data_IF_961149059777
#
_entry.id   IF_961149059777
#
_cell.length_a   1.000
_cell.length_b   1.000
_cell.length_c   1.000
_cell.angle_alpha   90.00
_cell.angle_beta   90.00
_cell.angle_gamma   90.00
#
_symmetry.space_group_name_H-M   'P 1'
#
loop_
_entity.id
_entity.type
_entity.pdbx_description
1 polymer ?
#
# COMPACT_ATOMS: atom_id res chain seq x y z
N UNK A 1 -13.23 19.74 9.97
CA UNK A 1 -13.04 18.17 9.67
C UNK A 1 -11.43 18.06 9.10
N UNK A 2 -11.26 16.61 9.54
CA UNK A 2 -9.99 16.09 9.80
C UNK A 2 -9.21 16.29 8.64
N UNK A 3 -7.66 16.60 8.30
CA UNK A 3 -6.82 16.54 7.49
C UNK A 3 -6.44 15.10 7.41
N UNK A 4 -7.04 14.03 6.95
CA UNK A 4 -6.53 12.19 6.69
C UNK A 4 -5.99 12.28 5.59
N UNK A 5 -4.12 12.13 5.75
CA UNK A 5 -3.76 11.89 4.88
C UNK A 5 -2.88 10.16 4.67
N UNK A 6 -3.16 9.78 3.74
CA UNK A 6 -2.92 8.12 3.18
C UNK A 6 -1.89 7.90 2.39
N UNK A 7 -0.75 7.55 2.86
CA UNK A 7 0.83 6.75 2.05
C UNK A 7 0.79 5.85 1.65
N UNK A 8 1.00 5.72 0.63
CA UNK A 8 0.99 4.24 0.16
C UNK A 8 2.62 3.83 -0.42
N UNK A 9 3.21 3.36 0.74
CA UNK A 9 5.08 2.83 0.26
C UNK A 9 4.73 1.25 0.06
N UNK A 10 5.71 0.35 -0.35
CA UNK A 10 5.77 -0.77 -1.31
C UNK A 10 6.81 -1.14 -0.07
N UNK A 11 8.01 -1.31 -0.98
CA UNK A 11 9.81 -1.39 -0.32
C UNK A 11 10.45 -0.79 0.63
N UNK A 12 11.22 -0.90 1.16
CA UNK A 12 11.73 -0.05 1.88
C UNK A 12 13.31 -0.64 1.46
N UNK A 13 14.62 -0.27 0.46
CA UNK A 13 16.02 -1.07 -0.05
C UNK A 13 16.77 0.01 -0.33
N UNK A 14 18.07 0.15 0.38
CA UNK A 14 19.24 0.89 -0.03
C UNK A 14 19.60 0.70 -1.75
N UNK A 15 19.53 -0.54 -2.16
CA UNK A 15 20.20 -0.82 -3.18
C UNK A 15 18.90 -1.88 -4.40
N UNK A 16 18.08 -1.38 -3.98
CA UNK A 16 16.58 -1.90 -5.04
C UNK A 16 16.14 -1.13 -6.08
N UNK A 17 16.72 -1.28 -7.34
CA UNK A 17 16.29 0.03 -8.29
C UNK A 17 14.56 0.33 -8.15
N UNK A 18 13.64 -0.23 -8.28
CA UNK A 18 12.24 -0.62 -8.25
C UNK A 18 11.61 0.57 -8.28
N UNK A 19 11.00 1.40 -9.19
CA UNK A 19 9.70 2.27 -8.54
C UNK A 19 9.39 2.08 -7.64
N UNK A 20 8.82 1.18 -6.75
CA UNK A 20 8.01 0.86 -5.68
C UNK A 20 8.91 1.17 -4.51
N UNK A 21 10.39 0.81 -4.57
CA UNK A 21 11.12 0.72 -3.45
C UNK A 21 11.80 2.16 -2.99
N UNK A 22 12.31 2.64 -2.00
CA UNK A 22 12.42 3.62 -1.43
C UNK A 22 14.21 3.73 -0.31
N UNK A 23 14.65 4.40 -0.62
CA UNK A 23 15.64 4.33 0.22
C UNK A 23 15.47 4.74 1.80
N UNK A 24 15.95 3.81 2.78
CA UNK A 24 15.76 3.96 4.31
C UNK A 24 15.90 5.34 4.87
N UNK A 25 16.51 5.74 4.13
CA UNK A 25 17.04 7.39 4.75
C UNK A 25 16.17 8.46 4.11
N UNK A 26 15.83 8.57 3.64
CA UNK A 26 14.83 9.34 2.21
C UNK A 26 13.31 8.70 2.91
N UNK A 27 13.08 7.48 3.13
CA UNK A 27 12.16 7.36 4.08
C UNK A 27 12.11 8.26 5.17
N UNK A 28 12.97 7.60 6.19
CA UNK A 28 13.03 8.52 7.62
C UNK A 28 12.69 9.85 7.19
N UNK A 29 13.55 10.70 6.26
CA UNK A 29 13.43 12.26 6.50
C UNK A 29 12.01 12.82 5.89
N UNK A 30 11.14 11.84 5.54
CA UNK A 30 9.85 11.96 4.87
C UNK A 30 9.08 11.88 5.97
N UNK A 31 9.19 11.19 6.82
CA UNK A 31 8.39 10.88 8.15
C UNK A 31 8.78 12.21 8.92
N UNK A 32 10.24 12.48 9.07
CA UNK A 32 10.60 13.78 10.09
C UNK A 32 9.59 14.87 9.55
N UNK A 33 9.83 14.61 8.27
CA UNK A 33 9.03 15.99 7.90
C UNK A 33 7.99 16.09 8.82
N UNK A 34 6.97 14.88 8.51
CA UNK A 34 5.59 15.04 8.31
C UNK A 34 5.09 14.94 10.17
N UNK A 35 6.10 14.42 10.80
CA UNK A 35 6.24 14.53 12.65
C UNK A 35 6.19 16.56 12.60
N UNK A 36 7.65 17.16 12.00
CA UNK A 36 7.84 18.52 12.55
C UNK A 36 6.04 19.57 11.55
N UNK A 37 5.56 18.88 11.02
CA UNK A 37 4.14 19.80 10.50
C UNK A 37 3.15 19.17 11.24
N UNK A 38 3.68 18.64 12.41
CA UNK A 38 2.37 18.61 13.65
C UNK A 38 1.30 17.53 12.94
N UNK A 39 1.57 16.03 11.86
CA UNK A 39 0.57 15.27 11.97
C UNK A 39 0.86 13.91 12.56
N UNK A 40 0.21 13.30 13.21
CA UNK A 40 0.22 11.88 14.27
C UNK A 40 -0.40 11.29 13.27
N UNK A 41 0.70 9.95 13.24
CA UNK A 41 0.45 8.64 12.74
C UNK A 41 -0.66 8.23 13.19
N UNK A 42 -1.53 6.86 12.42
CA UNK A 42 -2.25 6.21 12.96
C UNK A 42 -2.79 4.94 11.71
N UNK A 43 -3.30 3.75 12.35
CA UNK A 43 -3.53 2.70 11.57
C UNK A 43 -4.40 3.10 10.77
N UNK A 44 -4.86 2.33 9.45
CA UNK A 44 -5.73 2.85 8.22
C UNK A 44 -7.21 2.79 9.12
N UNK A 45 -7.36 2.00 9.65
CA UNK A 45 -8.73 1.98 10.45
C UNK A 45 -9.14 3.01 11.72
N UNK A 46 -8.47 2.95 12.29
CA UNK A 46 -7.98 4.24 13.39
C UNK A 46 -8.39 5.72 12.32
N UNK A 47 -7.80 5.84 11.37
CA UNK A 47 -7.52 7.14 11.18
C UNK A 47 -8.73 7.58 10.13
N UNK A 48 -9.28 6.86 9.46
CA UNK A 48 -10.68 6.24 8.70
C UNK A 48 -12.03 6.41 9.66
N UNK A 49 -11.66 5.35 10.71
CA UNK A 49 -12.99 5.91 11.89
C UNK A 49 -13.36 6.86 12.81
N UNK A 50 -12.27 6.97 13.74
CA UNK A 50 -11.68 8.32 14.29
C UNK A 50 -10.38 8.81 14.37
N UNK A 51 -10.28 9.78 13.22
CA UNK A 51 -8.62 9.96 13.32
C UNK A 51 -8.34 11.01 14.44
N UNK A 52 -6.95 10.35 14.98
CA UNK A 52 -6.34 11.01 16.42
C UNK A 52 -6.31 12.28 16.77
N UNK A 53 -6.42 13.51 15.30
CA UNK A 53 -5.66 14.59 15.47
C UNK A 53 -6.55 15.18 13.97
N UNK A 54 -6.69 16.25 14.29
CA UNK A 54 -6.83 17.16 13.20
C UNK A 54 -5.84 17.29 11.81
N UNK A 55 -4.42 16.65 11.66
CA UNK A 55 -3.88 16.26 10.99
C UNK A 55 -3.32 14.68 11.42
N UNK A 56 -3.87 13.75 10.51
CA UNK A 56 -3.84 12.35 10.86
C UNK A 56 -3.02 11.55 9.75
N UNK A 57 -2.22 11.16 9.68
CA UNK A 57 -1.51 10.27 8.24
C UNK A 57 -1.34 9.32 9.09
N UNK A 58 -1.79 7.98 7.97
CA UNK A 58 -2.12 6.67 7.93
C UNK A 58 -0.36 6.61 6.76
N UNK A 59 0.45 5.44 7.70
CA UNK A 59 1.75 4.84 6.92
C UNK A 59 1.14 3.60 6.03
N UNK A 60 1.06 3.21 4.78
CA UNK A 60 0.80 2.19 4.51
C UNK A 60 1.72 1.87 3.57
N UNK A 61 2.06 0.30 3.77
CA UNK A 61 3.02 -0.68 2.83
C UNK A 61 1.82 -2.04 1.93
N UNK A 62 2.19 -1.71 0.81
CA UNK A 62 1.30 -2.95 -0.08
C UNK A 62 2.30 -3.83 -0.69
N UNK A 63 1.92 -5.19 -0.35
CA UNK A 63 2.49 -6.66 -0.72
C UNK A 63 3.17 -7.26 0.38
N UNK A 64 3.00 -6.56 1.48
CA UNK A 64 4.10 -7.13 2.81
C UNK A 64 5.04 -7.14 2.40
N UNK A 65 6.16 -6.43 1.79
CA UNK A 65 7.67 -6.99 1.74
C UNK A 65 8.57 -7.08 3.15
N UNK A 66 9.11 -8.18 3.21
CA UNK A 66 9.78 -8.48 4.24
C UNK A 66 10.61 -7.51 4.56
N UNK A 67 10.95 -6.71 3.17
CA UNK A 67 11.96 -5.41 3.61
C UNK A 67 11.56 -4.34 4.67
N UNK A 68 9.94 -4.31 4.69
CA UNK A 68 9.21 -3.36 6.00
C UNK A 68 9.43 -3.81 6.93
N UNK A 69 9.45 -5.03 7.76
CA UNK A 69 9.87 -5.36 8.43
C UNK A 69 11.43 -5.06 9.11
N UNK A 70 12.02 -5.34 8.39
CA UNK A 70 13.54 -4.96 8.33
C UNK A 70 14.13 -3.72 8.65
N UNK A 71 13.55 -2.58 7.73
CA UNK A 71 14.35 -1.70 7.77
C UNK A 71 13.12 -0.26 7.79
N UNK A 72 11.60 -0.70 7.39
CA UNK A 72 11.13 0.33 7.71
C UNK A 72 10.45 0.62 9.41
N UNK A 73 10.08 -0.83 9.89
CA UNK A 73 9.37 -0.83 10.88
C UNK A 73 10.99 -0.29 12.29
N UNK A 74 11.97 -0.07 12.06
CA UNK A 74 13.17 0.13 12.98
C UNK A 74 12.75 2.06 13.56
N UNK A 75 12.36 2.37 12.10
CA UNK A 75 12.37 3.72 11.98
C UNK A 75 11.22 4.18 12.41
N UNK A 76 9.88 3.69 12.22
CA UNK A 76 8.75 4.18 12.30
C UNK A 76 8.61 3.54 13.93
N UNK A 77 8.99 2.66 14.75
CA UNK A 77 9.42 2.53 16.29
C UNK A 77 10.22 3.55 17.00
N UNK A 78 10.79 4.06 16.71
CA UNK A 78 11.89 5.67 16.69
C UNK A 78 11.02 6.21 16.80
N UNK A 79 10.11 6.68 15.57
CA UNK A 79 9.41 7.74 15.95
C UNK A 79 7.84 7.57 16.63
N UNK A 80 7.77 6.39 17.00
CA UNK A 80 6.40 6.18 17.91
C UNK A 80 5.12 6.09 16.47
N UNK A 81 5.08 5.85 15.15
CA UNK A 81 4.67 5.64 14.50
C UNK A 81 3.96 4.50 14.11
N UNK A 82 2.82 3.98 14.36
CA UNK A 82 2.14 2.95 13.76
C UNK A 82 1.78 2.90 12.73
N UNK A 83 1.85 1.91 11.61
CA UNK A 83 1.14 1.62 10.59
C UNK A 83 0.37 0.59 9.77
N UNK A 84 0.26 0.67 8.84
CA UNK A 84 -0.92 -0.53 7.92
C UNK A 84 0.14 -1.18 7.45
N UNK A 85 -0.02 -2.53 7.17
CA UNK A 85 0.73 -3.24 6.00
C UNK A 85 -0.50 -4.14 5.32
N UNK A 86 -0.46 -4.13 4.17
CA UNK A 86 -1.39 -5.02 3.51
C UNK A 86 -1.20 -6.22 2.66
N UNK A 87 -1.52 -7.54 3.18
CA UNK A 87 -0.78 -8.58 2.38
C UNK A 87 -1.67 -9.34 1.46
N UNK A 88 -0.82 -9.96 0.32
CA UNK A 88 -1.23 -10.50 -0.63
C UNK A 88 -1.29 -12.31 -0.08
N UNK A 89 -2.35 -13.01 0.12
CA UNK A 89 -2.49 -13.92 1.47
C UNK A 89 -1.84 -15.50 0.71
N UNK A 90 -1.83 -15.13 -0.41
CA UNK A 90 -1.21 -16.85 -1.18
C UNK A 90 -0.10 -16.32 -0.91
N UNK A 91 0.81 -15.31 -0.83
CA UNK A 91 2.30 -15.38 -0.81
C UNK A 91 2.58 -15.41 0.96
N UNK A 92 1.83 -14.91 1.68
CA UNK A 92 2.44 -15.22 2.95
C UNK A 92 2.78 -16.66 3.96
N UNK A 93 3.92 -16.56 3.71
CA UNK A 93 5.35 -17.40 4.13
C UNK A 93 5.38 -18.80 3.48
N UNK A 94 5.50 -18.29 1.91
CA UNK A 94 6.49 -18.71 0.81
C UNK A 94 7.13 -18.67 0.93
N UNK A 95 8.44 -19.75 1.04
CA UNK A 95 9.64 -19.36 0.22
C UNK A 95 10.41 -18.79 -1.00
N UNK A 96 9.21 -19.10 -2.26
CA UNK A 96 9.26 -18.72 -3.36
C UNK A 96 8.99 -16.98 -3.77
N UNK A 97 9.95 -16.34 -4.07
CA UNK A 97 9.41 -14.91 -4.21
C UNK A 97 8.51 -14.27 -5.01
N UNK A 98 7.34 -13.21 -4.48
CA UNK A 98 6.65 -12.66 -4.94
C UNK A 98 6.55 -12.49 -6.50
N UNK A 99 5.28 -12.83 -7.87
CA UNK A 99 5.44 -12.68 -9.08
C UNK A 99 4.12 -12.40 -9.58
N UNK A 100 4.22 -11.27 -10.21
CA UNK A 100 2.87 -10.75 -10.77
C UNK A 100 3.44 -9.87 -12.19
N UNK A 101 2.73 -9.40 -12.89
CA UNK A 101 2.89 -8.06 -14.04
C UNK A 101 3.38 -6.87 -12.86
N UNK A 102 4.57 -6.54 -13.28
CA UNK A 102 5.42 -5.06 -12.52
C UNK A 102 6.31 -5.69 -12.24
N UNK A 103 6.46 -6.87 -10.72
CA UNK A 103 7.20 -7.04 -10.41
C UNK A 103 8.70 -8.70 -10.80
N UNK A 104 7.76 -9.04 -11.51
CA UNK A 104 7.76 -10.91 -12.68
C UNK A 104 9.73 -10.54 -12.96
N UNK A 105 9.73 -9.40 -13.69
CA UNK A 105 11.07 -9.07 -14.30
C UNK A 105 12.34 -8.89 -13.21
N UNK A 106 12.32 -8.94 -11.87
CA UNK A 106 13.15 -9.17 -10.91
C UNK A 106 12.80 -10.89 -10.38
N UNK A 107 12.60 -11.45 -10.86
CA UNK A 107 12.09 -12.97 -10.46
C UNK A 107 13.69 -13.62 -11.12
N UNK A 108 14.84 -14.30 -10.35
CA UNK A 108 15.99 -15.20 -11.27
C UNK A 108 17.26 -14.03 -11.08
N UNK A 109 16.68 -12.90 -10.80
CA UNK A 109 17.89 -11.77 -10.67
C UNK A 109 18.81 -11.23 -9.17
N UNK A 110 19.61 -10.44 -9.43
CA UNK A 110 20.19 -10.19 -8.14
C UNK A 110 19.64 -9.40 -7.28
N UNK A 111 18.10 -9.07 -7.66
CA UNK A 111 17.32 -8.61 -6.70
C UNK A 111 16.14 -9.39 -6.48
N UNK A 112 16.33 -10.85 -6.16
CA UNK A 112 14.86 -11.75 -6.49
C UNK A 112 14.77 -11.85 -4.47
N UNK A 113 15.70 -11.44 -3.72
CA UNK A 113 15.47 -11.59 -2.50
C UNK A 113 14.50 -10.30 -1.93
N UNK A 114 14.26 -9.18 -2.27
CA UNK A 114 13.82 -8.28 -2.45
C UNK A 114 12.34 -8.80 -2.66
N UNK A 115 11.80 -9.89 -3.07
CA UNK A 115 10.54 -10.13 -3.69
C UNK A 115 10.09 -10.88 -2.17
N UNK A 116 10.62 -11.02 -0.92
CA UNK A 116 9.96 -11.88 -0.43
C UNK A 116 8.62 -11.33 0.60
N UNK A 117 8.06 -12.35 0.81
CA UNK A 117 6.73 -11.50 1.14
C UNK A 117 6.65 -12.23 3.08
N UNK A 118 6.49 -11.45 3.58
CA UNK A 118 6.31 -11.90 5.50
C UNK A 118 5.56 -13.15 5.49
N UNK A 119 6.22 -13.74 6.39
CA UNK A 119 5.40 -15.05 7.27
C UNK A 119 4.42 -14.74 7.97
N UNK A 120 3.26 -14.99 7.95
CA UNK A 120 1.98 -15.03 8.83
C UNK A 120 2.49 -15.25 10.61
N UNK A 121 3.67 -15.37 11.01
CA UNK A 121 4.45 -14.83 12.15
C UNK A 121 4.94 -13.58 12.00
N UNK A 122 5.63 -13.51 11.21
CA UNK A 122 6.08 -11.67 11.35
C UNK A 122 4.89 -10.77 11.32
N UNK A 123 3.63 -11.26 10.39
CA UNK A 123 2.79 -10.18 10.88
C UNK A 123 1.83 -10.19 11.84
N UNK A 124 2.02 -11.30 12.64
CA UNK A 124 1.31 -11.20 13.98
C UNK A 124 2.19 -10.37 14.67
N UNK A 125 3.33 -10.63 14.54
CA UNK A 125 4.07 -9.77 15.18
C UNK A 125 4.32 -8.39 15.37
N UNK A 126 4.10 -7.38 13.98
CA UNK A 126 3.56 -6.30 13.38
C UNK A 126 2.25 -5.99 14.29
N UNK A 127 1.29 -6.83 14.21
CA UNK A 127 0.19 -6.42 14.47
C UNK A 127 0.28 -6.48 16.23
N UNK A 128 0.78 -7.32 16.71
CA UNK A 128 0.95 -7.19 18.32
C UNK A 128 1.91 -6.04 18.92
N UNK A 129 2.28 -5.34 17.86
CA UNK A 129 3.22 -4.24 18.61
C UNK A 129 2.57 -3.31 17.94
N UNK A 130 0.79 -3.15 17.54
CA UNK A 130 0.38 -1.81 16.96
C UNK A 130 -0.01 -1.28 15.92
N UNK A 131 0.64 -2.40 14.79
CA UNK A 131 0.30 -1.77 13.41
C UNK A 131 -0.95 -2.98 13.08
N UNK A 132 -1.51 -2.20 11.98
CA UNK A 132 -2.74 -2.81 11.27
C UNK A 132 -2.46 -3.57 10.57
N UNK A 133 -2.79 -5.12 9.58
CA UNK A 133 -2.52 -6.06 8.62
C UNK A 133 -3.55 -5.90 8.14
N UNK A 134 -4.00 -5.69 6.85
CA UNK A 134 -4.68 -5.42 6.14
C UNK A 134 -4.58 -6.95 4.59
N UNK A 135 -5.82 -6.90 4.25
CA UNK A 135 -5.39 -7.63 3.09
C UNK A 135 -5.28 -6.75 1.80
N UNK A 136 -3.98 -7.50 0.89
CA UNK A 136 -3.97 -6.92 -0.07
C UNK A 136 -4.70 -8.02 -1.44
N UNK A 137 -5.78 -9.00 -1.45
CA UNK A 137 -6.53 -9.92 -2.03
C UNK A 137 -5.26 -11.29 -1.89
N UNK A 138 -5.86 -12.41 -2.61
CA UNK A 138 -5.34 -13.31 -2.31
C UNK A 138 -4.16 -13.77 -3.24
N UNK A 139 -4.15 -13.27 -4.53
CA UNK A 139 -2.95 -13.69 -5.66
C UNK A 139 -2.50 -11.91 -6.59
N UNK A 140 -3.09 -11.26 -5.92
CA UNK A 140 -2.87 -9.84 -6.47
C UNK A 140 -2.93 -9.66 -7.99
N UNK A 141 -4.36 -9.97 -8.11
CA UNK A 141 -5.16 -9.75 -9.48
C UNK A 141 -5.15 -8.45 -9.73
N UNK A 142 -5.76 -7.91 -10.93
CA UNK A 142 -6.58 -6.99 -11.45
C UNK A 142 -8.17 -7.00 -10.99
N UNK A 143 -8.58 -6.77 -10.42
CA UNK A 143 -9.78 -7.04 -9.35
C UNK A 143 -10.74 -6.71 -10.47
N UNK A 144 -11.15 -5.65 -11.65
CA UNK A 144 -12.29 -5.50 -11.94
C UNK A 144 -12.25 -6.32 -13.62
N UNK A 145 -10.98 -7.47 -13.95
CA UNK A 145 -10.94 -7.78 -14.95
C UNK A 145 -11.27 -9.54 -14.57
N UNK A 146 -11.61 -9.66 -13.28
CA UNK A 146 -12.14 -10.96 -12.59
C UNK A 146 -13.78 -11.05 -12.97
N UNK A 147 -14.15 -12.54 -13.27
CA UNK A 147 -15.58 -12.37 -13.11
C UNK A 147 -16.17 -12.65 -11.69
N UNK A 148 -17.37 -12.70 -11.20
CA UNK A 148 -17.67 -12.23 -9.56
C UNK A 148 -17.30 -13.47 -9.12
N UNK A 149 -17.13 -14.39 -9.35
CA UNK A 149 -16.92 -15.88 -8.63
C UNK A 149 -15.48 -15.66 -8.30
N UNK A 150 -14.19 -15.84 -9.72
CA UNK A 150 -13.13 -15.17 -9.03
C UNK A 150 -13.23 -13.42 -7.95
N UNK A 151 -13.69 -12.92 -7.84
CA UNK A 151 -14.07 -11.71 -7.43
C UNK A 151 -14.02 -11.84 -5.68
N UNK A 152 -15.26 -12.44 -5.46
CA UNK A 152 -15.47 -12.77 -4.03
C UNK A 152 -14.55 -13.73 -3.30
N UNK A 153 -14.10 -14.79 -4.46
CA UNK A 153 -12.80 -15.53 -3.99
C UNK A 153 -11.47 -14.99 -3.49
N UNK A 154 -11.23 -14.08 -4.35
CA UNK A 154 -10.17 -13.34 -3.93
C UNK A 154 -10.34 -12.17 -3.03
N UNK A 155 -11.55 -11.41 -2.78
CA UNK A 155 -11.85 -10.65 -1.83
C UNK A 155 -12.32 -11.29 -0.12
N UNK A 156 -13.40 -12.37 -0.36
CA UNK A 156 -13.68 -13.24 0.57
C UNK A 156 -12.29 -14.04 1.25
N UNK A 157 -11.98 -14.68 0.19
CA UNK A 157 -10.90 -15.56 0.85
C UNK A 157 -9.78 -14.61 1.27
N UNK A 158 -8.93 -14.27 0.89
CA UNK A 158 -8.26 -12.89 1.44
C UNK A 158 -8.60 -12.32 3.10
N UNK A 159 -9.57 -12.00 3.03
CA UNK A 159 -10.44 -11.75 4.44
C UNK A 159 -10.01 -13.06 5.37
N UNK A 160 -10.40 -14.09 5.04
CA UNK A 160 -10.57 -15.63 5.68
C UNK A 160 -9.22 -15.60 6.02
N UNK A 161 -8.21 -15.86 5.19
CA UNK A 161 -6.75 -16.06 5.46
C UNK A 161 -6.10 -14.90 6.22
N UNK A 162 -6.36 -13.87 6.32
CA UNK A 162 -6.19 -12.65 6.71
C UNK A 162 -6.34 -13.25 8.56
N UNK A 163 -7.66 -13.18 8.67
CA UNK A 163 -8.15 -13.60 10.08
C UNK A 163 -8.13 -14.95 10.49
N UNK A 164 -7.91 -15.84 9.79
CA UNK A 164 -6.93 -17.69 10.20
C UNK A 164 -5.68 -17.03 10.47
N UNK A 165 -4.42 -16.42 9.33
CA UNK A 165 -3.29 -16.33 10.13
C UNK A 165 -2.61 -15.29 11.12
N UNK A 166 -3.68 -14.33 11.46
CA UNK A 166 -3.49 -13.23 12.44
C UNK A 166 -4.20 -13.80 13.73
N UNK A 167 -5.60 -14.63 13.80
CA UNK A 167 -6.31 -14.55 14.94
C UNK A 167 -7.08 -13.28 15.71
N UNK A 168 -7.22 -12.77 14.78
CA UNK A 168 -8.01 -11.13 14.46
C UNK A 168 -8.65 -10.81 13.77
N UNK A 169 -9.85 -10.27 13.83
CA UNK A 169 -10.70 -9.37 12.80
C UNK A 169 -9.67 -8.57 11.59
N UNK A 170 -9.87 -8.97 10.33
CA UNK A 170 -9.37 -7.96 8.91
C UNK A 170 -10.60 -7.19 8.36
N UNK A 171 -10.04 -5.75 8.56
CA UNK A 171 -10.96 -4.63 8.55
C UNK A 171 -10.73 -3.96 7.10
N UNK A 172 -9.77 -3.94 7.05
CA UNK A 172 -9.02 -3.38 5.73
C UNK A 172 -8.65 -4.40 4.26
N UNK A 173 -8.77 -3.49 3.59
CA UNK A 173 -8.07 -3.83 2.16
C UNK A 173 -7.56 -3.04 1.45
N UNK A 174 -6.36 -3.24 0.76
CA UNK A 174 -5.82 -2.24 -0.30
C UNK A 174 -6.20 -2.90 -1.94
N UNK A 175 -6.51 -2.33 -2.64
CA UNK A 175 -6.74 -2.96 -4.20
C UNK A 175 -5.55 -2.81 -5.10
N UNK A 176 -5.16 -3.98 -5.52
CA UNK A 176 -4.41 -4.42 -6.41
C UNK A 176 -4.34 -2.99 -7.48
N UNK A 177 -3.23 -3.14 -7.93
CA UNK A 177 -2.52 -1.36 -8.80
C UNK A 177 -3.62 -0.46 -8.84
N UNK A 178 -4.40 -0.30 -7.10
CA UNK A 178 -5.36 0.82 -6.83
C UNK A 178 -6.32 0.52 -8.36
N UNK A 179 -6.72 -0.65 -8.84
CA UNK A 179 -7.71 -1.06 -9.97
C UNK A 179 -8.85 -1.28 -8.76
N UNK A 180 -10.02 -0.35 -8.98
CA UNK A 180 -11.75 -0.71 -8.51
C UNK A 180 -12.41 -0.20 -9.21
N UNK A 181 -13.38 -0.36 -9.43
CA UNK A 181 -14.84 -0.32 -9.58
C UNK A 181 -15.92 -0.39 -8.89
N UNK A 182 -17.24 0.12 -9.29
CA UNK A 182 -18.39 0.23 -8.75
C UNK A 182 -18.59 -1.63 -8.00
N UNK A 183 -18.50 -2.25 -8.92
CA UNK A 183 -18.79 -4.28 -8.67
C UNK A 183 -17.71 -4.36 -7.53
N UNK A 184 -16.29 -4.21 -7.95
CA UNK A 184 -15.41 -4.19 -7.00
C UNK A 184 -15.81 -4.07 -5.82
N UNK A 185 -16.06 -2.55 -4.95
CA UNK A 185 -16.31 -2.55 -4.32
C UNK A 185 -17.52 -2.90 -3.58
N UNK A 186 -18.92 -3.09 -4.19
CA UNK A 186 -19.50 -4.04 -3.40
C UNK A 186 -19.23 -5.41 -3.31
N UNK A 187 -18.27 -5.72 -3.92
CA UNK A 187 -18.01 -7.34 -3.45
C UNK A 187 -16.81 -7.18 -2.08
N UNK A 188 -16.10 -5.86 -1.91
CA UNK A 188 -15.52 -5.76 -0.97
C UNK A 188 -16.27 -5.83 0.23
N UNK A 189 -17.41 -5.04 0.05
CA UNK A 189 -18.98 -4.50 1.13
C UNK A 189 -19.15 -6.03 1.56
N UNK A 190 -19.51 -6.89 1.09
CA UNK A 190 -19.97 -8.30 1.01
C UNK A 190 -19.21 -8.97 1.57
N UNK A 191 -17.72 -8.83 1.40
CA UNK A 191 -16.69 -9.40 2.10
C UNK A 191 -16.32 -9.04 3.23
N UNK A 192 -17.17 -8.27 4.14
CA UNK A 192 -17.34 -7.92 5.18
C UNK A 192 -16.22 -6.49 5.19
N UNK A 193 -15.26 -5.89 4.68
CA UNK A 193 -14.18 -5.05 4.70
C UNK A 193 -14.76 -3.63 5.53
N UNK A 194 -14.47 -2.91 6.24
CA UNK A 194 -14.74 -1.71 6.40
C UNK A 194 -14.21 -0.49 5.89
N UNK A 195 -12.83 -0.93 5.29
CA UNK A 195 -12.14 0.24 5.01
C UNK A 195 -11.44 -0.48 4.15
N UNK A 196 -11.42 0.65 2.57
CA UNK A 196 -10.44 0.24 1.61
C UNK A 196 -9.98 1.35 0.97
N UNK A 197 -8.36 0.94 0.53
CA UNK A 197 -8.00 2.44 -0.06
C UNK A 197 -7.39 1.84 -1.65
N UNK A 198 -7.22 3.11 -2.31
CA UNK A 198 -6.95 2.84 -3.60
C UNK A 198 -5.81 3.97 -3.90
N UNK A 199 -5.48 3.67 -5.21
CA UNK A 199 -4.44 4.61 -5.63
C UNK A 199 -4.89 5.24 -6.84
N UNK A 200 -6.00 6.55 -6.22
CA UNK A 200 -6.89 6.98 -7.73
C UNK A 200 -6.08 7.72 -8.96
N UNK A 201 -7.53 7.15 -9.99
CA UNK A 201 -6.94 7.74 -11.37
C UNK A 201 -7.41 8.64 -11.47
N UNK A 202 -8.39 9.93 -10.58
CA UNK A 202 -8.65 11.06 -11.10
C UNK A 202 -9.70 11.33 -9.78
N UNK A 203 -10.39 12.07 -10.07
CA UNK A 203 -10.96 12.73 -8.60
C UNK A 203 -11.99 12.08 -8.18
N UNK A 204 -11.73 11.45 -6.89
CA UNK A 204 -12.63 10.80 -6.08
C UNK A 204 -13.24 11.62 -4.92
N UNK A 205 -14.49 11.39 -4.27
CA UNK A 205 -14.82 11.75 -2.92
C UNK A 205 -14.26 10.20 -2.09
N UNK A 206 -13.65 10.72 -0.91
CA UNK A 206 -13.06 9.67 -0.08
C UNK A 206 -14.40 8.77 0.33
N UNK A 207 -14.41 7.68 0.53
CA UNK A 207 -15.60 6.83 0.88
C UNK A 207 -15.04 5.64 1.67
N UNK A 208 -15.72 5.08 3.00
CA UNK A 208 -14.51 4.14 3.28
C UNK A 208 -14.17 3.02 2.34
N UNK A 209 -14.98 2.37 1.90
CA UNK A 209 -14.57 1.13 0.76
C UNK A 209 -13.90 1.87 -0.66
N UNK A 210 -13.52 3.16 -0.57
CA UNK A 210 -12.45 3.81 -1.69
C UNK A 210 -12.09 5.16 -1.57
N UNK A 211 -11.09 5.01 -0.25
CA UNK A 211 -10.03 6.07 0.41
C UNK A 211 -8.98 6.52 -0.74
N UNK A 212 -8.96 7.30 -1.40
CA UNK A 212 -7.51 7.72 -1.94
C UNK A 212 -6.27 8.09 -1.44
N UNK A 213 -5.03 7.19 -1.69
CA UNK A 213 -3.82 7.49 -1.21
C UNK A 213 -3.02 7.96 -2.12
N UNK A 214 -2.32 8.78 -1.44
CA UNK A 214 -0.81 9.24 -1.83
C UNK A 214 0.49 8.31 -2.16
N UNK A 215 0.35 7.54 -3.83
CA UNK A 215 1.96 6.89 -3.85
C UNK A 215 2.94 7.30 -3.87
N UNK A 216 4.02 6.94 -3.37
CA UNK A 216 4.96 7.03 -3.15
C UNK A 216 6.21 6.28 -3.74
N UNK A 217 7.24 6.77 -4.96
CA UNK A 217 7.97 6.00 -5.42
C UNK A 217 9.37 6.69 -5.68
N UNK A 218 10.33 5.73 -5.92
CA UNK A 218 11.92 5.65 -5.83
C UNK A 218 12.03 7.20 -6.69
N UNK A 219 11.54 7.65 -7.88
CA UNK A 219 11.41 9.18 -8.39
C UNK A 219 10.90 9.56 -8.19
N UNK A 220 10.48 9.79 -6.59
CA UNK A 220 9.39 10.93 -6.20
C UNK A 220 10.68 11.56 -4.97
N UNK A 221 11.81 12.01 -6.18
CA UNK A 221 12.42 13.22 -5.09
C UNK A 221 12.15 14.37 -4.18
N UNK A 222 13.04 14.43 -2.92
CA UNK A 222 12.53 15.04 -1.79
C UNK A 222 11.70 16.21 -2.19
N UNK A 223 11.91 17.42 -3.29
CA UNK A 223 11.61 18.34 -3.57
C UNK A 223 10.06 17.79 -3.90
N UNK A 224 9.59 17.13 -5.16
CA UNK A 224 8.79 16.95 -5.42
C UNK A 224 7.59 16.05 -4.14
N UNK A 225 8.30 15.49 -3.80
CA UNK A 225 8.02 15.01 -2.46
C UNK A 225 7.17 16.04 -1.42
N UNK A 226 8.02 17.04 -0.86
CA UNK A 226 7.63 17.97 -0.34
C UNK A 226 6.72 19.13 -0.49
N UNK A 227 6.99 19.17 -2.25
CA UNK A 227 5.64 20.28 -2.97
C UNK A 227 4.11 19.07 -2.78
N UNK A 228 4.15 17.96 -2.90
CA UNK A 228 2.63 17.48 -2.75
C UNK A 228 2.17 17.20 -0.98
N UNK A 229 3.32 17.38 -0.31
CA UNK A 229 2.92 17.56 1.05
C UNK A 229 2.62 18.86 1.91
N UNK A 230 2.89 19.77 0.92
CA UNK A 230 2.63 21.55 1.20
C UNK A 230 1.35 21.74 0.18
N UNK A 231 0.49 20.99 -0.44
CA UNK A 231 -0.83 21.48 -1.15
C UNK A 231 -1.54 20.95 -0.27
N UNK A 232 -2.99 21.97 -0.07
CA UNK A 232 -3.98 21.42 0.81
C UNK A 232 -4.71 19.98 1.17
N UNK A 233 -5.47 19.89 1.34
CA UNK A 233 -6.02 18.35 1.52
C UNK A 233 -6.95 17.95 0.29
N UNK A 234 -7.41 19.55 -0.07
CA UNK A 234 -8.37 19.43 -1.39
C UNK A 234 -7.63 19.25 -2.52
N UNK A 235 -6.77 19.34 -2.73
CA UNK A 235 -5.96 20.06 -3.65
C UNK A 235 -4.72 18.70 -3.84
N UNK A 236 -4.40 17.88 -3.08
CA UNK A 236 -3.84 16.72 -2.61
C UNK A 236 -5.02 15.52 -2.91
N UNK A 237 -6.38 15.57 -3.04
CA UNK A 237 -7.68 14.42 -3.51
C UNK A 237 -7.34 14.80 -4.73
N UNK A 238 -7.06 15.81 -5.84
CA UNK A 238 -7.39 16.15 -6.90
C UNK A 238 -6.12 16.16 -7.47
N UNK A 239 -4.99 15.77 -7.05
CA UNK A 239 -3.52 15.39 -7.95
C UNK A 239 -3.29 14.03 -7.44
N UNK A 240 -3.51 13.35 -6.33
CA UNK A 240 -3.27 11.52 -6.16
C UNK A 240 -3.83 11.38 -7.27
N UNK A 241 -4.52 11.94 -8.05
CA UNK A 241 -4.95 11.37 -9.88
C UNK A 241 -4.09 12.18 -10.59
N UNK A 242 -2.44 11.77 -10.36
CA UNK A 242 -1.56 12.55 -11.53
C UNK A 242 -0.74 11.30 -12.36
N UNK A 243 -0.29 11.62 -13.83
CA UNK A 243 -0.26 11.07 -14.71
C UNK A 243 0.71 9.66 -14.12
N UNK A 244 0.01 8.56 -13.95
CA UNK A 244 0.85 7.28 -14.15
C UNK A 244 0.49 6.12 -14.79
N UNK A 245 0.13 6.67 -15.89
CA UNK A 245 -0.33 5.89 -17.02
C UNK A 245 0.78 5.79 -17.66
N UNK A 246 1.76 6.22 -17.30
CA UNK A 246 3.48 6.47 -18.20
C UNK A 246 4.26 5.30 -18.05
N UNK A 247 4.01 4.87 -16.86
CA UNK A 247 4.92 3.31 -16.86
C UNK A 247 4.48 1.90 -17.78
N UNK A 248 3.25 2.04 -17.78
CA UNK A 248 2.83 0.81 -19.54
C UNK A 248 3.36 2.02 -20.30
N UNK A 249 3.09 2.82 -20.41
CA UNK A 249 3.35 4.03 -21.70
C UNK A 249 5.17 4.27 -22.49
N UNK A 250 6.07 4.01 -20.89
CA UNK A 250 7.44 4.14 -21.27
C UNK A 250 7.80 2.75 -21.83
N UNK A 251 7.30 1.66 -21.07
CA UNK A 251 7.66 0.33 -21.62
C UNK A 251 7.10 0.44 -23.48
N UNK A 252 6.21 0.77 -23.81
CA UNK A 252 5.44 0.44 -24.74
C UNK A 252 6.42 1.31 -25.45
N UNK A 253 7.29 2.64 -25.32
CA UNK A 253 8.02 3.44 -26.39
C UNK A 253 9.13 2.85 -26.25
N UNK A 254 9.96 2.08 -25.66
CA UNK A 254 11.02 1.55 -24.96
C UNK A 254 10.78 0.32 -26.08
N UNK A 255 9.97 -0.50 -26.18
CA UNK A 255 10.26 -1.92 -26.97
C UNK A 255 9.76 -1.80 -28.29
N UNK A 256 8.69 -0.56 -28.54
CA UNK A 256 8.52 -0.37 -30.26
C UNK A 256 9.32 0.59 -30.87
N UNK A 257 11.11 0.84 -30.37
CA UNK A 257 11.78 1.39 -31.01
C UNK A 257 13.00 0.65 -31.36
N UNK A 258 13.19 -1.05 -31.42
CA UNK A 258 13.79 -1.72 -31.83
C UNK A 258 12.96 -2.43 -32.98
N UNK A 259 12.49 -2.06 -33.87
CA UNK A 259 11.90 -2.81 -35.49
C UNK A 259 12.20 -2.19 -36.43
#
# INVERSE_FOLDING_TARGET
>A
MSDVLVLCYHAVSPSWPAPMSIAPDAFERQLRFLVRRGYRAATVAEALSDPPAPRTVAITFDDAYRSVLELARPILDRLGMPASVYVPTAWAGRDAPMSWPGIDQWVGGPHEHELRCMTWEELRGLADHGWEVGSHTRSHPRLPELDDAALDGELAGSRTDCESGLGRECQSLAYPYGAVDRRVVAAAERAGYRHAVTLPRGLHRPEPLHWPRVGIYHVDGEARWRWRMKISPLARRIRASGPWESVDGVRRRLVGAEG
#
